data_IF_513820903863
#
_entry.id   IF_513820903863
#
_cell.length_a   1.000
_cell.length_b   1.000
_cell.length_c   1.000
_cell.angle_alpha   90.00
_cell.angle_beta   90.00
_cell.angle_gamma   90.00
#
_symmetry.space_group_name_H-M   'P 1'
#
loop_
_entity.id
_entity.type
_entity.pdbx_description
1 polymer ?
#
# COMPACT_ATOMS: atom_id res chain seq x y z
N UNK A 1 16.11 4.02 70.48
CA UNK A 1 14.63 3.91 68.84
C UNK A 1 15.02 4.59 67.73
N UNK A 2 16.98 4.35 67.64
CA UNK A 2 16.85 5.40 66.39
C UNK A 2 17.70 4.13 65.30
N UNK A 3 17.17 2.67 65.77
CA UNK A 3 17.70 2.13 64.22
C UNK A 3 16.43 1.27 63.61
N UNK A 4 15.44 1.59 63.52
CA UNK A 4 13.94 1.54 62.71
C UNK A 4 13.95 1.87 62.06
N UNK A 5 13.95 3.42 61.75
CA UNK A 5 13.98 4.53 60.67
C UNK A 5 14.55 4.17 59.33
N UNK A 6 15.56 3.72 60.12
CA UNK A 6 16.22 3.72 58.64
C UNK A 6 16.21 2.78 57.45
N UNK A 7 15.84 1.10 57.87
CA UNK A 7 15.23 0.33 57.11
C UNK A 7 14.21 0.56 56.24
N UNK A 8 13.37 1.92 57.04
CA UNK A 8 11.89 1.36 55.87
C UNK A 8 11.93 3.08 54.99
N UNK A 9 13.05 3.49 54.87
CA UNK A 9 13.31 4.34 53.92
C UNK A 9 14.21 3.84 52.78
N UNK A 10 15.50 3.16 52.96
CA UNK A 10 16.36 2.35 52.51
C UNK A 10 15.03 1.50 50.94
N UNK A 11 13.67 0.63 51.66
CA UNK A 11 13.14 -0.03 50.84
C UNK A 11 12.12 0.79 50.38
N UNK A 12 11.58 1.75 50.68
CA UNK A 12 10.54 2.78 50.15
C UNK A 12 11.36 3.47 48.90
N UNK A 13 12.89 3.76 48.86
CA UNK A 13 13.32 4.20 47.62
C UNK A 13 13.62 3.15 46.65
N UNK A 14 14.21 1.80 47.53
CA UNK A 14 14.40 0.85 46.53
C UNK A 14 13.25 0.47 45.61
N UNK A 15 12.18 0.51 45.95
CA UNK A 15 11.14 0.20 45.15
C UNK A 15 10.57 0.87 44.62
N UNK A 16 10.73 2.92 44.69
CA UNK A 16 10.33 3.73 43.73
C UNK A 16 11.53 3.51 42.64
N UNK A 17 13.10 3.55 43.14
CA UNK A 17 13.75 2.87 41.47
C UNK A 17 13.55 2.30 40.70
N UNK A 18 13.05 0.64 41.71
CA UNK A 18 12.46 -0.54 40.42
C UNK A 18 11.06 -0.06 39.86
N UNK A 19 10.28 0.59 40.29
CA UNK A 19 9.44 1.18 39.79
C UNK A 19 9.77 2.17 38.12
N UNK A 20 10.51 3.14 38.34
CA UNK A 20 10.72 3.85 37.90
C UNK A 20 11.81 3.16 36.66
N UNK A 21 12.40 2.21 36.83
CA UNK A 21 13.18 1.37 35.85
C UNK A 21 12.39 0.14 35.34
N UNK A 22 11.34 0.28 35.58
CA UNK A 22 10.46 -0.89 34.96
C UNK A 22 9.79 0.43 33.68
N UNK A 23 9.18 1.08 34.14
CA UNK A 23 8.44 2.22 33.36
C UNK A 23 9.40 2.54 32.29
N UNK A 24 10.45 2.93 32.31
CA UNK A 24 11.57 3.27 31.23
C UNK A 24 11.97 2.06 30.58
N UNK A 25 12.14 0.76 30.92
CA UNK A 25 12.30 -0.59 30.33
C UNK A 25 11.27 -0.90 29.25
N UNK A 26 9.53 0.15 29.92
CA UNK A 26 8.61 -0.64 29.06
C UNK A 26 8.26 0.32 27.75
N UNK A 27 9.57 2.02 28.00
CA UNK A 27 8.80 2.65 27.25
C UNK A 27 10.01 2.28 26.14
N UNK A 28 10.97 1.00 26.24
CA UNK A 28 11.92 0.97 25.30
C UNK A 28 11.45 -0.56 24.45
N UNK A 29 10.14 -0.90 25.03
CA UNK A 29 10.00 -2.67 24.46
C UNK A 29 9.77 -2.68 23.03
N UNK A 30 10.06 -3.98 22.64
CA UNK A 30 10.06 -3.85 20.94
C UNK A 30 8.48 -3.63 20.85
N UNK A 31 7.87 -2.67 19.91
CA UNK A 31 6.42 -3.32 19.00
C UNK A 31 5.95 -4.20 19.21
N UNK A 32 4.51 -4.44 19.72
CA UNK A 32 3.59 -5.57 19.79
C UNK A 32 3.81 -5.26 18.93
N UNK A 33 3.65 -7.00 18.41
CA UNK A 33 3.33 -8.01 16.67
C UNK A 33 2.08 -7.24 16.52
N UNK A 34 1.45 -7.50 15.59
CA UNK A 34 -0.03 -7.65 15.09
C UNK A 34 -0.51 -8.64 15.47
N UNK A 35 -2.01 -8.87 15.97
CA UNK A 35 -2.78 -9.89 16.50
C UNK A 35 -3.73 -10.60 15.30
N UNK A 36 -3.67 -9.85 13.95
CA UNK A 36 -4.44 -10.58 12.86
C UNK A 36 -3.25 -11.33 12.12
N UNK A 37 -3.86 -12.83 11.66
CA UNK A 37 -2.98 -13.48 11.30
C UNK A 37 -2.96 -12.78 9.42
N UNK A 38 -2.33 -12.37 8.83
CA UNK A 38 -2.07 -12.17 6.96
C UNK A 38 -2.17 -13.58 6.16
N UNK A 39 -3.10 -13.34 5.20
CA UNK A 39 -3.46 -14.25 4.11
C UNK A 39 -1.98 -14.75 3.63
N UNK A 40 -1.74 -16.32 3.76
CA UNK A 40 -0.43 -16.83 3.43
C UNK A 40 -0.10 -16.37 1.57
N UNK A 41 -1.29 -16.07 1.11
CA UNK A 41 -0.75 -15.97 -0.43
C UNK A 41 -0.63 -14.16 -0.26
N UNK A 42 -0.21 -13.67 0.22
CA UNK A 42 -0.10 -12.18 0.65
C UNK A 42 1.25 -11.82 0.50
N UNK A 43 2.31 -12.79 1.03
CA UNK A 43 3.94 -12.95 1.58
C UNK A 43 4.42 -12.46 1.18
N UNK A 44 4.25 -12.87 -0.79
CA UNK A 44 5.31 -12.17 -2.25
C UNK A 44 4.18 -11.38 -2.89
N UNK A 45 2.57 -11.02 -2.40
CA UNK A 45 2.31 -10.30 -3.30
C UNK A 45 2.49 -9.21 -3.79
N UNK A 46 2.57 -8.32 -5.33
CA UNK A 46 2.14 -7.80 -5.92
C UNK A 46 0.85 -7.13 -6.18
N UNK A 47 0.56 -5.93 -5.78
CA UNK A 47 -1.06 -4.93 -5.88
C UNK A 47 -0.91 -4.62 -7.44
N UNK A 48 -1.99 -4.49 -8.29
CA UNK A 48 -2.03 -3.75 -9.52
C UNK A 48 -3.87 -3.17 -9.39
N UNK A 49 -3.29 -1.96 -9.52
CA UNK A 49 -4.91 -1.15 -8.95
C UNK A 49 -5.44 -1.09 -10.42
N UNK A 50 -6.86 -1.62 -10.89
CA UNK A 50 -7.65 -1.41 -11.87
C UNK A 50 -8.72 0.04 -11.62
N UNK A 51 -8.61 1.08 -12.39
CA UNK A 51 -10.00 1.41 -12.39
C UNK A 51 -11.00 1.36 -13.83
N UNK A 52 -11.71 0.52 -13.29
CA UNK A 52 -12.50 -0.17 -14.66
C UNK A 52 -12.72 0.79 -15.72
N UNK A 53 -13.38 1.91 -15.26
CA UNK A 53 -13.72 3.22 -16.24
C UNK A 53 -12.35 3.20 -17.26
N UNK A 54 -11.33 3.70 -16.73
CA UNK A 54 -9.90 4.16 -17.58
C UNK A 54 -8.92 2.53 -18.05
N UNK A 55 -9.34 1.62 -17.57
CA UNK A 55 -8.82 0.62 -17.95
C UNK A 55 -8.50 -0.16 -19.70
N UNK A 56 -9.79 -0.04 -20.32
CA UNK A 56 -9.73 -0.75 -21.42
C UNK A 56 -10.39 1.13 -22.06
N UNK A 57 -10.20 1.17 -23.37
CA UNK A 57 -11.26 1.98 -24.60
C UNK A 57 -12.68 1.34 -23.84
N UNK A 58 -12.76 0.09 -23.66
CA UNK A 58 -14.59 0.23 -23.50
C UNK A 58 -15.33 0.40 -22.14
N UNK A 59 -13.69 0.00 -21.16
CA UNK A 59 -14.17 0.57 -19.55
C UNK A 59 -15.30 -0.56 -19.19
N UNK A 60 -15.40 -1.57 -19.50
CA UNK A 60 -16.09 -2.74 -18.55
C UNK A 60 -15.70 -4.01 -18.19
N UNK A 61 -16.01 -4.59 -17.21
CA UNK A 61 -15.74 -5.78 -16.61
C UNK A 61 -14.96 -7.17 -17.87
N UNK A 62 -16.13 -6.93 -18.79
CA UNK A 62 -15.73 -7.68 -20.03
C UNK A 62 -14.46 -7.56 -20.83
N UNK A 63 -14.23 -6.25 -21.23
CA UNK A 63 -12.77 -6.03 -21.44
C UNK A 63 -11.57 -5.99 -20.46
N UNK A 64 -11.89 -5.52 -19.12
CA UNK A 64 -11.17 -5.91 -18.02
C UNK A 64 -10.67 -7.37 -17.92
N UNK A 65 -11.69 -8.22 -18.18
CA UNK A 65 -10.98 -9.50 -17.96
C UNK A 65 -10.09 -10.67 -18.75
N UNK A 66 -9.90 -9.75 -20.10
CA UNK A 66 -9.28 -10.30 -20.99
C UNK A 66 -8.14 -9.41 -21.12
N UNK A 67 -7.48 -9.13 -20.07
CA UNK A 67 -6.61 -8.31 -19.65
C UNK A 67 -5.35 -9.21 -18.42
N UNK A 68 -6.74 -9.97 -17.91
CA UNK A 68 -6.07 -10.83 -16.87
C UNK A 68 -4.95 -11.73 -17.23
N UNK A 69 -4.28 -11.95 -18.46
CA UNK A 69 -3.47 -13.13 -18.84
C UNK A 69 -2.40 -12.30 -18.37
N UNK A 70 -2.38 -10.90 -19.17
CA UNK A 70 -1.51 -10.01 -19.61
C UNK A 70 -0.91 -9.55 -17.36
N UNK A 71 -1.66 -9.11 -17.16
CA UNK A 71 -1.67 -8.97 -15.73
C UNK A 71 -0.94 -10.04 -15.21
N UNK A 72 -1.09 -11.43 -15.21
CA UNK A 72 -0.47 -12.57 -14.40
C UNK A 72 0.84 -12.96 -15.26
N UNK A 73 0.89 -12.29 -16.12
CA UNK A 73 2.54 -12.77 -17.42
C UNK A 73 3.09 -11.26 -16.34
N UNK A 74 2.92 -10.03 -16.60
CA UNK A 74 3.61 -9.09 -15.17
C UNK A 74 4.04 -9.52 -13.89
N UNK A 75 2.68 -10.62 -13.21
CA UNK A 75 3.76 -11.02 -12.08
C UNK A 75 2.35 -10.33 -10.67
N UNK A 76 1.16 -9.74 -11.46
CA UNK A 76 0.31 -9.29 -10.06
C UNK A 76 -0.26 -10.11 -9.76
N UNK A 77 -0.22 -10.32 -8.05
CA UNK A 77 -1.53 -11.71 -7.56
C UNK A 77 -2.32 -10.94 -7.04
N UNK A 78 -2.84 -9.64 -6.61
CA UNK A 78 -3.54 -8.36 -6.34
C UNK A 78 -4.09 -7.95 -7.38
N UNK A 79 -5.69 -8.51 -7.54
CA UNK A 79 -5.88 -7.19 -8.27
C UNK A 79 -7.54 -6.42 -7.41
N UNK A 80 -6.62 -4.84 -7.48
CA UNK A 80 -7.70 -3.94 -6.59
C UNK A 80 -8.26 -3.25 -7.75
N UNK A 81 -10.03 -3.52 -7.66
CA UNK A 81 -10.54 -3.02 -8.34
C UNK A 81 -11.19 -1.44 -7.93
N UNK A 82 -11.34 -0.35 -8.52
CA UNK A 82 -11.94 0.62 -7.68
C UNK A 82 -13.12 0.85 -7.52
N UNK A 83 -14.03 1.70 -7.25
CA UNK A 83 -15.45 1.37 -6.70
C UNK A 83 -16.60 0.99 -7.82
N UNK A 84 -16.89 -0.14 -7.41
CA UNK A 84 -17.57 -1.34 -8.56
C UNK A 84 -19.10 -0.67 -8.83
N UNK A 85 -19.35 -0.01 -7.83
CA UNK A 85 -20.67 0.12 -7.18
C UNK A 85 -22.03 1.44 -8.25
N UNK A 86 -23.07 1.29 -8.22
CA UNK A 86 -23.76 2.42 -8.86
C UNK A 86 -22.91 3.97 -8.44
N UNK A 87 -23.47 4.94 -9.13
CA UNK A 87 -22.69 6.17 -8.29
C UNK A 87 -24.02 6.84 -8.82
N UNK A 88 -23.71 7.81 -7.98
CA UNK A 88 -24.77 8.76 -7.43
C UNK A 88 -25.29 9.60 -8.01
N UNK A 89 -26.73 10.54 -8.15
CA UNK A 89 -26.86 11.61 -10.09
C UNK A 89 -26.99 12.92 -9.65
N UNK A 90 -27.61 12.91 -8.15
CA UNK A 90 -27.74 14.21 -7.48
C UNK A 90 -26.14 14.54 -6.91
N UNK A 91 -26.01 16.22 -7.36
CA UNK A 91 -25.05 16.97 -6.90
C UNK A 91 -23.22 16.50 -7.94
N UNK A 92 -23.75 15.51 -8.85
CA UNK A 92 -22.67 14.55 -9.85
C UNK A 92 -21.74 15.98 -10.11
N UNK A 93 -20.30 15.49 -10.31
CA UNK A 93 -19.59 16.46 -10.81
C UNK A 93 -19.45 15.51 -11.99
N UNK A 94 -18.43 16.10 -13.06
CA UNK A 94 -18.46 15.59 -14.75
C UNK A 94 -20.06 14.93 -15.59
N UNK A 95 -19.60 14.47 -16.21
CA UNK A 95 -20.55 13.69 -16.86
C UNK A 95 -20.68 12.32 -16.20
N UNK A 96 -19.81 11.72 -15.75
CA UNK A 96 -19.86 9.76 -15.02
C UNK A 96 -20.11 10.20 -13.84
N UNK A 97 -19.48 11.05 -12.73
CA UNK A 97 -19.80 11.46 -11.39
C UNK A 97 -17.82 10.64 -10.78
N UNK A 98 -18.01 10.67 -9.50
CA UNK A 98 -17.20 10.47 -8.67
C UNK A 98 -17.32 8.65 -7.97
N UNK A 99 -16.63 7.54 -8.96
CA UNK A 99 -16.87 6.04 -8.38
C UNK A 99 -16.99 6.16 -6.76
N UNK A 100 -16.32 7.23 -6.36
CA UNK A 100 -16.83 7.20 -4.68
C UNK A 100 -17.78 7.61 -3.82
N UNK A 101 -18.85 8.26 -5.03
CA UNK A 101 -20.33 8.53 -4.69
C UNK A 101 -20.85 7.73 -4.66
N UNK A 102 -21.09 6.63 -3.72
CA UNK A 102 -21.40 5.44 -3.86
C UNK A 102 -23.43 5.51 -3.63
N UNK A 103 -23.71 4.74 -4.44
CA UNK A 103 -25.56 5.28 -4.20
C UNK A 103 -26.24 3.62 -3.81
N UNK A 104 -25.34 2.64 -3.84
CA UNK A 104 -25.77 1.57 -3.25
C UNK A 104 -24.31 0.08 -3.58
N UNK A 105 -24.58 0.11 -2.21
CA UNK A 105 -23.52 -0.75 -1.69
C UNK A 105 -23.42 -2.33 -2.57
N UNK A 106 -24.52 -3.21 -2.85
CA UNK A 106 -24.95 -4.88 -2.99
C UNK A 106 -25.19 -3.83 -4.49
N UNK A 107 -25.01 -3.06 -5.28
CA UNK A 107 -25.55 -3.31 -6.74
C UNK A 107 -23.83 -3.04 -7.41
N UNK A 108 -24.24 -2.91 -8.98
CA UNK A 108 -22.74 -2.98 -9.62
C UNK A 108 -23.30 -2.12 -10.57
N UNK A 109 -22.00 -1.45 -10.88
CA UNK A 109 -22.40 0.19 -11.63
C UNK A 109 -22.15 -0.40 -13.38
N UNK A 110 -23.87 -0.07 -13.72
CA UNK A 110 -24.09 -0.66 -14.93
C UNK A 110 -23.30 0.18 -16.05
N UNK A 111 -22.29 0.57 -16.23
CA UNK A 111 -21.41 1.57 -16.37
C UNK A 111 -20.04 0.49 -16.80
N UNK A 112 -19.69 -0.44 -15.82
CA UNK A 112 -19.11 -1.10 -16.11
C UNK A 112 -19.28 -2.55 -16.66
N UNK A 113 -20.45 -2.68 -16.71
CA UNK A 113 -21.45 -4.44 -16.61
C UNK A 113 -22.40 -5.07 -16.26
N UNK A 114 -22.54 -5.78 -15.74
CA UNK A 114 -23.61 -7.00 -15.29
C UNK A 114 -22.80 -7.02 -13.91
N UNK A 115 -23.93 -8.16 -12.87
CA UNK A 115 -23.30 -8.66 -11.76
C UNK A 115 -22.18 -9.81 -12.02
N UNK A 116 -23.32 -10.49 -13.09
CA UNK A 116 -22.52 -12.13 -13.82
C UNK A 116 -21.27 -11.55 -14.72
N UNK A 117 -21.16 -10.34 -15.10
CA UNK A 117 -19.53 -9.99 -15.98
C UNK A 117 -18.62 -10.11 -14.79
N UNK A 118 -19.03 -9.20 -13.27
CA UNK A 118 -18.61 -8.75 -12.43
C UNK A 118 -17.86 -9.92 -12.11
N UNK A 119 -18.90 -11.03 -11.40
CA UNK A 119 -18.69 -12.47 -10.75
C UNK A 119 -17.86 -13.56 -11.95
N UNK A 120 -17.87 -13.64 -13.12
CA UNK A 120 -16.64 -13.93 -13.91
C UNK A 120 -15.81 -13.42 -14.11
N UNK A 121 -15.56 -12.09 -13.89
CA UNK A 121 -13.76 -11.39 -13.79
C UNK A 121 -13.35 -12.00 -12.47
N UNK A 122 -13.91 -11.96 -11.60
CA UNK A 122 -13.67 -12.41 -10.47
C UNK A 122 -12.92 -13.91 -10.52
N UNK A 123 -14.19 -14.65 -10.97
CA UNK A 123 -13.66 -16.06 -10.99
C UNK A 123 -12.52 -16.16 -11.79
N UNK A 124 -12.79 -15.59 -13.12
CA UNK A 124 -11.02 -15.78 -13.77
C UNK A 124 -9.96 -14.96 -13.37
N UNK A 125 -10.19 -14.28 -12.79
CA UNK A 125 -9.01 -14.14 -11.36
C UNK A 125 -7.95 -15.37 -10.42
N UNK A 126 -9.56 -15.61 -10.51
CA UNK A 126 -8.80 -16.39 -9.08
C UNK A 126 -8.49 -18.05 -9.87
N UNK A 127 -8.64 -18.02 -11.39
CA UNK A 127 -8.56 -19.15 -12.06
C UNK A 127 -7.06 -19.58 -12.45
N UNK A 128 -6.81 -18.04 -12.68
CA UNK A 128 -5.49 -17.53 -13.09
C UNK A 128 -4.41 -17.63 -11.30
N UNK A 129 -4.88 -17.89 -10.25
CA UNK A 129 -4.34 -17.83 -9.38
C UNK A 129 -4.19 -16.10 -8.80
N UNK A 130 -4.48 -15.29 -9.03
CA UNK A 130 -4.65 -14.06 -8.55
C UNK A 130 -6.00 -13.78 -7.06
N UNK A 131 -6.11 -12.47 -6.77
CA UNK A 131 -7.00 -12.45 -5.70
C UNK A 131 -7.24 -11.26 -6.24
N UNK A 132 -8.65 -11.43 -5.34
CA UNK A 132 -9.13 -9.55 -6.02
C UNK A 132 -9.70 -8.77 -4.46
N UNK A 133 -9.13 -7.82 -5.08
CA UNK A 133 -9.69 -6.93 -3.54
C UNK A 133 -10.64 -5.75 -4.38
N UNK A 134 -11.55 -5.30 -3.36
CA UNK A 134 -12.94 -4.34 -3.75
C UNK A 134 -12.35 -3.18 -2.89
N UNK A 135 -12.76 -1.38 -4.14
CA UNK A 135 -12.36 -0.62 -3.19
C UNK A 135 -13.55 -0.10 -1.91
N UNK A 136 -13.84 0.05 -1.17
CA UNK A 136 -14.83 -0.02 -0.03
C UNK A 136 -15.34 1.29 0.78
N UNK A 137 -16.63 2.16 0.19
CA UNK A 137 -16.57 3.47 0.30
C UNK A 137 -17.11 3.85 2.20
N UNK A 138 -16.73 3.56 3.00
CA UNK A 138 -17.45 2.93 4.31
C UNK A 138 -18.08 4.64 4.62
N UNK A 139 -17.00 5.92 4.57
CA UNK A 139 -16.93 7.10 5.44
C UNK A 139 -18.14 7.93 4.73
N UNK A 140 -18.59 7.85 3.74
CA UNK A 140 -19.81 8.43 3.12
C UNK A 140 -20.44 7.89 2.01
N UNK A 141 -21.58 8.28 1.81
CA UNK A 141 -22.80 8.28 0.21
C UNK A 141 -22.76 8.92 -0.67
N UNK A 142 -23.16 9.12 -1.58
CA UNK A 142 -23.86 9.35 -2.81
C UNK A 142 -25.42 10.26 -2.41
N UNK A 143 -25.30 11.40 -2.09
CA UNK A 143 -26.86 12.27 -1.75
C UNK A 143 -27.89 11.87 -2.52
N UNK A 144 -28.16 10.82 -3.17
CA UNK A 144 -29.17 10.30 -3.77
C UNK A 144 -29.25 8.92 -3.42
N UNK A 145 -28.66 8.13 -2.29
CA UNK A 145 -28.47 6.53 -1.74
C UNK A 145 -29.81 6.73 -1.02
N UNK A 146 -30.31 5.66 -1.06
CA UNK A 146 -31.42 5.37 -0.40
C UNK A 146 -31.68 5.56 0.82
N UNK A 147 -30.76 5.08 1.61
CA UNK A 147 -30.68 5.15 3.02
C UNK A 147 -30.77 6.83 3.28
N UNK A 148 -30.51 7.56 2.87
CA UNK A 148 -30.74 9.22 2.96
C UNK A 148 -32.12 9.47 3.18
N UNK A 149 -32.84 8.95 2.83
CA UNK A 149 -34.58 8.87 2.90
C UNK A 149 -35.07 7.87 4.14
N UNK A 150 -34.20 6.78 4.07
CA UNK A 150 -34.87 5.63 4.46
C UNK A 150 -34.23 5.97 5.96
N UNK A 151 -33.04 6.30 6.68
CA UNK A 151 -32.18 5.86 7.38
C UNK A 151 -31.64 7.52 7.62
N UNK A 152 -32.25 8.53 7.66
CA UNK A 152 -31.50 10.10 7.82
C UNK A 152 -30.81 10.32 8.97
N UNK A 153 -31.10 9.19 10.34
CA UNK A 153 -30.61 9.29 11.37
C UNK A 153 -28.85 8.66 11.16
N UNK A 154 -28.23 8.02 10.18
CA UNK A 154 -27.36 7.13 10.08
C UNK A 154 -26.20 8.41 9.64
N UNK A 155 -26.76 9.61 8.99
CA UNK A 155 -25.72 10.37 8.47
C UNK A 155 -25.44 11.45 9.38
N UNK A 156 -24.46 12.16 9.60
CA UNK A 156 -23.84 13.29 10.44
C UNK A 156 -24.48 14.69 10.14
N UNK A 157 -25.25 15.33 11.02
CA UNK A 157 -25.36 16.69 10.68
C UNK A 157 -24.43 17.51 11.18
N UNK A 158 -24.84 18.91 10.54
CA UNK A 158 -23.87 19.87 11.10
C UNK A 158 -24.95 21.09 12.18
N UNK A 159 -24.08 22.09 12.46
CA UNK A 159 -24.86 23.13 13.46
C UNK A 159 -26.26 23.66 13.28
N UNK A 160 -26.90 23.44 12.01
CA UNK A 160 -27.97 24.23 11.49
C UNK A 160 -28.85 22.73 11.33
N UNK A 161 -28.08 21.43 11.70
CA UNK A 161 -29.10 20.45 11.42
C UNK A 161 -29.44 19.69 10.07
N UNK A 162 -28.63 20.49 9.07
CA UNK A 162 -28.35 20.40 7.62
C UNK A 162 -27.90 18.74 7.50
N UNK A 163 -27.66 18.10 6.39
CA UNK A 163 -26.42 16.74 5.84
C UNK A 163 -25.16 17.15 5.83
N UNK A 164 -24.15 16.80 6.51
CA UNK A 164 -23.05 17.38 6.63
C UNK A 164 -22.46 16.94 5.38
N UNK A 165 -21.65 17.47 4.33
CA UNK A 165 -20.70 16.79 3.81
C UNK A 165 -19.43 16.61 4.05
N UNK A 166 -18.57 15.77 3.17
CA UNK A 166 -16.98 15.71 4.25
C UNK A 166 -16.39 17.23 4.29
N UNK A 167 -15.70 17.00 4.76
CA UNK A 167 -14.80 18.41 4.70
C UNK A 167 -13.75 18.73 3.88
N UNK A 168 -13.52 17.61 2.65
CA UNK A 168 -12.08 17.74 1.84
C UNK A 168 -13.11 18.52 1.10
N UNK A 169 -12.04 18.87 -0.46
CA UNK A 169 -12.71 19.91 -1.64
C UNK A 169 -14.02 19.08 -2.38
N UNK A 170 -14.27 17.67 -2.10
CA UNK A 170 -15.05 17.14 -3.34
C UNK A 170 -16.65 16.69 -2.48
N UNK A 171 -16.78 17.62 -1.13
CA UNK A 171 -18.07 17.35 -0.67
C UNK A 171 -18.91 17.58 -0.75
N UNK A 172 -18.97 17.93 -2.37
CA UNK A 172 -20.51 18.73 -2.45
C UNK A 172 -21.30 17.45 -3.40
N UNK A 173 -20.29 16.49 -3.32
CA UNK A 173 -20.88 15.05 -4.16
C UNK A 173 -21.25 13.53 -3.37
N UNK A 174 -21.01 13.71 -1.98
CA UNK A 174 -21.04 13.00 -1.01
C UNK A 174 -21.54 13.62 0.32
N UNK A 175 -22.49 12.54 1.29
CA UNK A 175 -22.96 13.27 2.57
C UNK A 175 -22.05 12.04 3.51
N UNK A 176 -21.52 12.70 4.62
CA UNK A 176 -20.73 11.67 5.66
C UNK A 176 -22.21 10.62 6.81
N UNK A 177 -21.30 9.47 6.29
CA UNK A 177 -22.06 8.81 8.07
C UNK A 177 -21.44 8.72 9.41
N UNK A 178 -22.34 8.76 9.89
CA UNK A 178 -22.82 8.79 11.90
C UNK A 178 -22.11 7.31 12.48
N UNK A 179 -21.57 6.95 12.47
CA UNK A 179 -21.22 5.58 12.93
C UNK A 179 -21.42 5.44 14.40
N UNK A 180 -22.40 6.29 14.97
CA UNK A 180 -22.63 5.91 16.21
C UNK A 180 -23.87 4.93 16.52
N UNK A 181 -24.57 4.96 15.25
CA UNK A 181 -26.20 3.71 14.70
C UNK A 181 -25.12 2.35 14.71
N UNK A 182 -25.89 1.28 15.28
CA UNK A 182 -25.52 0.19 15.58
C UNK A 182 -25.80 -0.47 14.16
N UNK A 183 -27.65 0.04 13.85
CA UNK A 183 -27.94 -0.09 12.51
C UNK A 183 -26.42 -0.28 11.27
N UNK A 184 -26.60 1.02 11.47
CA UNK A 184 -25.99 1.43 10.01
C UNK A 184 -24.26 0.16 10.34
N UNK A 185 -23.66 0.21 11.24
CA UNK A 185 -22.61 -0.87 11.66
C UNK A 185 -22.93 -2.08 11.36
N UNK A 186 -24.29 -2.53 11.60
CA UNK A 186 -24.77 -4.06 10.95
C UNK A 186 -24.99 -4.03 9.16
N UNK A 187 -25.79 -3.11 8.88
CA UNK A 187 -25.79 -3.13 7.97
C UNK A 187 -24.65 -2.87 6.85
N UNK A 188 -23.50 -1.90 7.18
CA UNK A 188 -22.33 -1.70 6.48
C UNK A 188 -21.53 -3.10 6.31
N UNK A 189 -21.32 -3.49 7.46
CA UNK A 189 -20.82 -5.00 7.81
C UNK A 189 -21.14 -6.19 7.02
N UNK A 190 -22.70 -6.13 6.75
CA UNK A 190 -23.38 -7.46 6.24
C UNK A 190 -23.41 -7.10 4.36
N UNK A 191 -23.32 -5.51 4.12
CA UNK A 191 -22.68 -5.41 2.77
C UNK A 191 -21.74 -5.97 2.25
N UNK A 192 -20.59 -5.68 3.60
CA UNK A 192 -19.12 -6.22 2.91
C UNK A 192 -19.18 -7.93 2.85
N UNK A 193 -20.39 -8.56 3.59
CA UNK A 193 -19.90 -10.07 3.86
C UNK A 193 -20.80 -10.21 2.54
N UNK A 194 -21.64 -9.58 2.35
CA UNK A 194 -22.26 -9.93 0.92
C UNK A 194 -21.36 -10.46 -0.72
N UNK A 195 -20.46 -9.16 -0.73
CA UNK A 195 -19.08 -9.34 -1.20
C UNK A 195 -18.57 -10.71 -1.37
N UNK A 196 -18.20 -10.90 -0.08
CA UNK A 196 -16.87 -12.06 0.07
C UNK A 196 -18.31 -13.18 -0.10
N UNK A 197 -19.12 -13.82 0.34
CA UNK A 197 -19.75 -14.98 0.21
C UNK A 197 -20.60 -14.81 -1.11
N UNK A 198 -20.78 -13.56 -1.64
CA UNK A 198 -21.55 -14.32 -2.38
C UNK A 198 -20.48 -14.34 -4.66
N UNK A 199 -19.85 -13.26 -4.18
CA UNK A 199 -18.30 -12.73 -5.03
C UNK A 199 -17.57 -13.73 -5.04
N UNK A 200 -17.30 -14.06 -3.49
CA UNK A 200 -15.79 -14.02 -3.17
C UNK A 200 -14.86 -13.60 -3.40
N UNK A 201 -14.83 -12.57 -3.28
CA UNK A 201 -13.55 -11.48 -2.96
C UNK A 201 -12.84 -11.81 -1.77
N UNK A 202 -11.47 -11.69 -2.31
CA UNK A 202 -10.26 -11.22 -1.09
C UNK A 202 -10.18 -10.19 -0.41
N UNK A 203 -10.85 -9.19 -0.10
CA UNK A 203 -10.78 -8.11 0.99
C UNK A 203 -11.53 -6.91 0.14
N UNK A 204 -10.60 -6.18 0.72
CA UNK A 204 -10.68 -4.79 0.52
C UNK A 204 -10.26 -3.55 0.78
N UNK A 205 -10.08 -2.49 0.29
CA UNK A 205 -9.39 -1.09 0.38
C UNK A 205 -10.56 -0.45 0.77
N UNK A 206 -10.16 -0.07 1.92
CA UNK A 206 -11.26 0.95 3.05
C UNK A 206 -10.69 2.46 2.38
N UNK A 207 -11.66 3.07 1.61
CA UNK A 207 -11.66 4.63 1.48
C UNK A 207 -11.52 5.19 2.53
N UNK A 208 -10.47 5.92 2.82
CA UNK A 208 -10.08 7.21 4.20
C UNK A 208 -10.34 6.38 5.36
N UNK A 209 -9.76 5.53 5.35
CA UNK A 209 -10.34 4.41 6.94
C UNK A 209 -10.04 4.99 8.08
N UNK A 210 -9.56 5.92 8.06
CA UNK A 210 -9.32 7.02 9.30
C UNK A 210 -10.50 7.47 10.09
N UNK A 211 -11.18 7.69 9.16
CA UNK A 211 -12.73 8.68 9.18
C UNK A 211 -13.37 7.58 9.96
N UNK A 212 -13.14 6.37 9.91
CA UNK A 212 -14.46 5.32 10.27
C UNK A 212 -13.60 4.73 11.40
N UNK A 213 -14.16 4.19 12.42
CA UNK A 213 -14.27 4.05 13.96
C UNK A 213 -13.43 2.69 13.95
N UNK A 214 -12.25 2.89 14.75
CA UNK A 214 -11.64 1.57 14.24
C UNK A 214 -12.19 -0.15 14.75
N UNK A 215 -12.81 -0.01 15.67
CA UNK A 215 -13.70 -0.83 16.17
C UNK A 215 -14.90 -1.46 15.04
N UNK A 216 -14.89 -0.68 14.04
CA UNK A 216 -16.07 -0.88 13.46
C UNK A 216 -15.26 -1.83 12.31
N UNK A 217 -14.30 -1.46 11.46
CA UNK A 217 -13.21 -2.72 11.20
C UNK A 217 -12.98 -3.94 11.80
N UNK A 218 -12.57 -3.62 12.70
CA UNK A 218 -11.92 -4.68 13.53
C UNK A 218 -13.20 -5.93 13.75
N UNK A 219 -14.68 -5.27 13.71
CA UNK A 219 -15.55 -6.09 14.05
C UNK A 219 -16.11 -6.95 12.28
N UNK A 220 -16.31 -6.06 11.34
CA UNK A 220 -16.35 -6.09 9.95
C UNK A 220 -15.59 -7.20 9.36
N UNK A 221 -14.46 -7.42 9.66
CA UNK A 221 -13.43 -8.42 9.62
C UNK A 221 -13.52 -9.73 10.33
N UNK A 222 -13.78 -9.65 11.45
CA UNK A 222 -14.15 -10.70 12.33
C UNK A 222 -15.17 -11.81 11.21
N UNK A 223 -16.24 -10.85 11.26
CA UNK A 223 -17.67 -11.50 10.61
C UNK A 223 -17.16 -12.02 9.02
N UNK A 224 -16.38 -11.37 8.24
CA UNK A 224 -15.53 -11.63 7.21
C UNK A 224 -14.84 -12.94 7.14
N UNK A 225 -13.96 -12.94 8.13
CA UNK A 225 -13.18 -14.25 8.36
C UNK A 225 -13.98 -15.73 8.77
N UNK A 226 -15.31 -15.68 9.01
CA UNK A 226 -16.37 -16.43 9.41
C UNK A 226 -16.36 -17.46 8.25
N UNK A 227 -16.44 -16.69 6.95
CA UNK A 227 -16.12 -17.29 5.64
C UNK A 227 -14.43 -17.58 5.24
N UNK A 228 -14.20 -16.83 5.03
CA UNK A 228 -12.78 -17.32 5.07
C UNK A 228 -11.84 -15.91 5.07
N UNK A 229 -10.24 -16.31 5.08
CA UNK A 229 -9.60 -15.59 4.93
C UNK A 229 -9.55 -14.10 4.41
N UNK A 230 -9.89 -12.69 4.79
CA UNK A 230 -9.62 -11.99 3.81
C UNK A 230 -8.56 -10.79 4.15
N UNK A 231 -7.70 -9.87 2.96
CA UNK A 231 -7.05 -8.89 2.67
C UNK A 231 -7.95 -8.01 3.14
N UNK A 232 -7.13 -6.71 4.06
CA UNK A 232 -7.74 -5.69 4.47
C UNK A 232 -7.09 -4.41 4.15
N UNK A 233 -6.41 -3.90 3.04
CA UNK A 233 -5.91 -2.17 3.30
C UNK A 233 -6.57 -1.13 3.23
N UNK A 234 -5.92 -0.46 4.63
CA UNK A 234 -6.51 1.25 4.91
C UNK A 234 -5.79 1.58 3.93
N UNK A 235 -6.71 2.83 3.18
CA UNK A 235 -6.27 4.07 2.57
C UNK A 235 -6.28 4.72 4.30
N UNK A 236 -5.21 4.87 4.81
CA UNK A 236 -4.39 5.46 6.22
C UNK A 236 -3.46 5.43 6.50
N UNK A 237 -2.76 6.17 7.08
CA UNK A 237 -1.20 5.85 7.67
C UNK A 237 -0.69 5.78 9.16
N UNK A 238 -1.77 5.40 9.93
CA UNK A 238 -1.43 5.33 11.69
C UNK A 238 -1.04 3.62 12.05
N UNK A 239 -0.61 3.47 12.79
CA UNK A 239 -0.04 2.31 13.44
C UNK A 239 -0.89 1.37 13.93
N UNK A 240 -2.13 2.19 14.77
CA UNK A 240 -3.38 1.20 15.30
C UNK A 240 -4.16 0.51 14.56
N UNK A 241 -4.17 1.28 13.16
CA UNK A 241 -4.62 0.18 12.09
C UNK A 241 -4.36 -1.19 12.02
N UNK A 242 -3.22 -1.32 12.09
CA UNK A 242 -2.63 -2.62 11.95
C UNK A 242 -2.39 -3.78 12.85
N UNK A 243 -3.00 -3.39 14.14
CA UNK A 243 -3.16 -4.52 15.42
C UNK A 243 -4.42 -5.07 15.19
N UNK A 244 -5.62 -5.36 14.52
CA UNK A 244 -6.64 -6.39 14.48
C UNK A 244 -7.04 -5.82 13.52
N UNK A 245 -7.66 -4.96 12.85
CA UNK A 245 -8.01 -4.68 11.32
C UNK A 245 -7.83 -4.91 10.58
N UNK A 246 -6.38 -4.32 9.89
CA UNK A 246 -5.92 -3.88 8.71
C UNK A 246 -4.30 -4.81 8.30
N UNK A 247 -4.15 -5.62 7.64
CA UNK A 247 -3.24 -6.09 7.09
C UNK A 247 -2.18 -4.72 6.81
N UNK A 248 -2.84 -3.87 5.89
CA UNK A 248 -1.29 -3.02 5.46
C UNK A 248 -2.31 -1.67 5.52
N UNK A 249 -1.41 -0.82 5.30
CA UNK A 249 -1.97 0.68 5.28
C UNK A 249 -0.77 1.21 3.94
N UNK A 250 -1.56 2.45 3.56
CA UNK A 250 -0.46 3.20 2.57
C UNK A 250 0.47 3.67 3.45
N UNK A 251 1.57 3.81 2.91
CA UNK A 251 3.02 4.02 2.93
C UNK A 251 3.10 5.96 2.13
N UNK A 252 2.17 7.00 2.69
CA UNK A 252 2.28 8.45 1.97
C UNK A 252 4.03 8.78 2.39
N UNK A 253 4.01 8.95 3.60
CA UNK A 253 5.59 9.29 4.11
C UNK A 253 6.77 8.38 3.36
N UNK A 254 6.54 7.35 2.67
CA UNK A 254 7.32 6.90 1.69
C UNK A 254 7.74 7.50 0.09
N UNK A 255 6.00 7.83 -0.26
CA UNK A 255 5.71 8.26 -1.69
C UNK A 255 6.36 9.82 -1.59
N UNK A 256 6.16 10.61 -0.16
CA UNK A 256 6.50 11.49 -0.44
C UNK A 256 7.84 11.85 -0.35
N UNK A 257 8.64 11.10 0.66
CA UNK A 257 10.22 11.06 0.52
C UNK A 257 10.55 10.78 -0.72
N UNK A 258 10.72 9.81 -1.29
CA UNK A 258 11.23 9.32 -2.64
C UNK A 258 11.03 10.60 -3.55
N UNK A 259 9.50 11.01 -3.77
CA UNK A 259 9.09 12.13 -5.07
C UNK A 259 9.84 13.42 -4.28
N UNK A 260 10.07 13.70 -3.36
CA UNK A 260 11.04 15.05 -2.79
C UNK A 260 12.50 14.39 -3.47
N UNK A 261 12.91 13.53 -2.49
CA UNK A 261 14.59 12.97 -3.59
C UNK A 261 14.65 13.18 -4.64
N UNK A 262 13.77 12.26 -5.95
CA UNK A 262 14.08 12.83 -7.06
C UNK A 262 13.87 14.23 -7.89
N UNK A 263 12.98 14.81 -6.89
CA UNK A 263 12.75 16.25 -7.62
C UNK A 263 14.05 17.63 -7.03
N UNK A 264 15.08 16.59 -6.24
CA UNK A 264 15.94 17.40 -5.23
C UNK A 264 15.99 18.13 -4.62
N UNK A 265 14.58 17.79 -3.87
CA UNK A 265 13.99 18.61 -2.98
C UNK A 265 14.23 18.56 -1.11
N UNK A 266 15.11 17.36 -1.27
CA UNK A 266 15.27 16.62 -0.06
C UNK A 266 16.75 15.37 -0.25
N UNK A 267 17.00 15.23 0.76
CA UNK A 267 18.63 14.34 0.88
C UNK A 267 17.90 12.68 0.59
N UNK A 268 18.63 12.17 0.35
CA UNK A 268 18.14 10.38 0.85
C UNK A 268 17.81 9.97 2.30
N UNK A 269 18.42 11.40 3.21
CA UNK A 269 18.30 10.98 4.84
C UNK A 269 16.71 11.04 5.08
N UNK A 270 15.40 11.59 4.44
CA UNK A 270 14.40 11.64 4.59
C UNK A 270 13.45 10.08 4.27
N UNK A 271 14.51 9.05 3.16
CA UNK A 271 13.75 7.59 3.42
C UNK A 271 14.80 6.86 4.47
N UNK A 272 15.73 7.37 4.94
CA UNK A 272 16.32 7.08 6.12
C UNK A 272 15.65 6.99 7.43
N UNK A 273 14.83 7.88 7.70
CA UNK A 273 13.88 8.47 8.52
C UNK A 273 12.53 7.75 8.03
N UNK A 274 12.15 7.88 7.19
CA UNK A 274 11.05 7.06 7.15
C UNK A 274 11.19 5.43 7.58
N UNK A 275 12.69 5.06 7.08
CA UNK A 275 12.33 2.89 7.38
C UNK A 275 13.13 3.06 8.73
N UNK A 276 13.85 3.80 9.08
CA UNK A 276 14.05 3.59 11.05
C UNK A 276 12.73 3.94 11.79
N UNK A 277 11.99 5.09 10.92
CA UNK A 277 10.04 5.08 11.71
C UNK A 277 9.74 3.87 11.92
N UNK A 278 9.46 3.07 10.30
CA UNK A 278 9.06 2.25 10.44
C UNK A 278 9.06 0.53 11.34
N UNK A 279 10.72 0.79 11.21
CA UNK A 279 11.29 -0.25 12.25
C UNK A 279 11.09 -0.01 13.70
N UNK A 280 10.86 1.39 14.24
CA UNK A 280 10.98 1.74 15.64
C UNK A 280 8.94 1.89 16.34
N UNK A 281 8.42 2.17 15.44
CA UNK A 281 7.07 3.10 15.72
C UNK A 281 6.21 1.90 15.36
N UNK A 282 6.42 1.34 14.46
CA UNK A 282 5.05 0.16 13.67
C UNK A 282 4.89 -0.72 14.31
N UNK A 283 4.25 -1.39 14.22
CA UNK A 283 3.81 -2.75 15.14
C UNK A 283 4.64 -3.62 14.28
N UNK A 284 5.17 -4.85 14.76
CA UNK A 284 6.10 -5.71 13.94
C UNK A 284 4.95 -6.57 13.91
N UNK A 285 5.47 -7.15 11.71
CA UNK A 285 4.23 -7.59 11.42
C UNK A 285 3.68 -7.13 10.13
N UNK A 286 3.71 -5.41 10.27
CA UNK A 286 3.17 -4.86 9.78
C UNK A 286 3.39 -4.81 8.33
N UNK A 287 2.23 -4.30 7.49
CA UNK A 287 2.67 -4.20 6.03
C UNK A 287 2.74 -3.09 5.97
N UNK A 288 3.38 -1.80 4.65
CA UNK A 288 2.86 -0.78 4.01
C UNK A 288 2.81 -0.55 2.29
N UNK A 289 2.37 0.03 2.25
CA UNK A 289 1.94 -0.24 0.86
C UNK A 289 3.13 0.78 0.46
N UNK A 290 4.03 0.16 -0.80
CA UNK A 290 5.25 1.30 -1.14
C UNK A 290 4.58 1.58 -2.80
N UNK A 291 4.72 2.67 -3.73
CA UNK A 291 3.82 2.88 -4.57
C UNK A 291 4.74 3.78 -5.04
N UNK A 292 4.76 4.79 -6.89
CA UNK A 292 5.04 5.46 -7.84
C UNK A 292 3.58 5.77 -7.80
N UNK A 293 2.66 5.45 -8.13
CA UNK A 293 1.26 6.58 -8.52
C UNK A 293 0.16 5.44 -8.02
N UNK A 294 -1.00 6.15 -8.41
CA UNK A 294 -2.31 5.38 -7.68
C UNK A 294 -3.44 6.43 -8.47
N UNK A 295 -4.65 6.06 -8.00
CA UNK A 295 -6.07 6.69 -9.04
C UNK A 295 -5.28 8.55 -8.39
N UNK A 296 -5.50 8.73 -7.23
CA UNK A 296 -5.39 9.97 -6.78
C UNK A 296 -4.19 10.75 -6.94
N UNK A 297 -3.01 9.95 -6.82
CA UNK A 297 -1.62 10.48 -7.50
C UNK A 297 -1.51 10.80 -8.69
N UNK A 298 -2.10 10.49 -9.46
CA UNK A 298 -2.37 10.54 -11.27
C UNK A 298 -2.92 11.78 -11.08
N UNK A 299 -4.75 11.07 -10.51
CA UNK A 299 -5.68 12.35 -11.00
C UNK A 299 -4.87 13.90 -10.54
N UNK A 300 -4.70 14.18 -9.56
CA UNK A 300 -4.58 15.22 -8.81
C UNK A 300 -3.71 16.19 -8.81
N UNK A 301 -2.05 15.21 -8.33
CA UNK A 301 -0.68 15.66 -8.59
C UNK A 301 -0.13 15.40 -9.19
N UNK A 302 -0.07 14.51 -10.21
CA UNK A 302 0.98 14.43 -11.36
C UNK A 302 0.90 13.04 -11.95
N UNK A 303 1.30 12.64 -13.31
CA UNK A 303 1.78 11.84 -13.44
C UNK A 303 2.77 10.61 -12.94
N UNK A 304 3.59 9.45 -12.62
CA UNK A 304 5.00 9.31 -12.37
C UNK A 304 6.22 10.04 -12.37
N UNK A 305 6.04 10.53 -14.11
CA UNK A 305 6.73 11.14 -15.07
C UNK A 305 7.16 12.59 -14.43
N UNK A 306 5.91 13.07 -14.49
CA UNK A 306 5.47 14.14 -13.64
C UNK A 306 6.46 14.66 -12.22
N UNK A 307 6.09 13.49 -11.60
CA UNK A 307 6.67 13.19 -9.83
C UNK A 307 8.09 13.02 -9.78
N UNK A 308 8.49 11.89 -10.52
CA UNK A 308 9.70 10.75 -10.27
C UNK A 308 10.94 11.58 -11.33
N UNK A 309 10.06 12.50 -12.60
CA UNK A 309 10.99 12.33 -13.64
C UNK A 309 11.82 11.61 -14.22
N UNK A 310 12.85 11.35 -14.73
CA UNK A 310 14.16 10.08 -15.03
C UNK A 310 14.58 8.95 -13.78
N UNK A 311 13.53 9.51 -12.82
CA UNK A 311 14.00 8.48 -11.26
C UNK A 311 12.76 7.55 -11.72
N UNK A 312 11.31 7.58 -12.46
CA UNK A 312 11.12 6.74 -12.38
C UNK A 312 11.51 5.36 -12.36
N UNK A 313 12.43 4.76 -12.68
CA UNK A 313 12.92 2.94 -13.08
C UNK A 313 13.37 2.92 -11.25
N UNK A 314 14.25 4.18 -11.30
CA UNK A 314 14.71 3.75 -9.61
C UNK A 314 13.53 3.65 -8.38
N UNK A 315 13.02 4.71 -8.48
CA UNK A 315 11.78 4.79 -7.56
C UNK A 315 10.67 3.15 -7.45
N UNK A 316 10.46 2.78 -8.71
CA UNK A 316 10.01 1.33 -9.01
C UNK A 316 10.86 0.33 -8.77
N UNK A 317 12.25 0.32 -9.02
CA UNK A 317 13.02 -0.84 -8.62
C UNK A 317 13.01 -0.36 -6.93
N UNK A 318 12.67 0.76 -6.18
CA UNK A 318 13.36 0.46 -4.44
C UNK A 318 11.69 0.50 -4.21
N UNK A 319 10.48 0.55 -5.13
CA UNK A 319 9.60 -0.16 -3.99
C UNK A 319 9.35 -2.02 -4.17
N UNK A 320 9.77 -2.59 -4.71
CA UNK A 320 10.04 -4.06 -4.70
C UNK A 320 10.70 -4.89 -4.23
N UNK A 321 12.21 -3.74 -4.05
CA UNK A 321 13.29 -4.31 -3.18
C UNK A 321 13.49 -3.67 -1.68
N UNK A 322 12.80 -2.67 -1.54
CA UNK A 322 12.61 -1.89 -0.18
C UNK A 322 11.98 -3.09 0.58
N UNK A 323 11.49 -2.60 1.51
CA UNK A 323 10.82 -3.41 2.91
C UNK A 323 9.05 -2.79 2.16
N UNK A 324 7.88 -3.38 2.31
CA UNK A 324 6.62 -3.02 1.58
C UNK A 324 6.28 -4.63 0.72
N UNK A 325 5.27 -3.83 0.42
CA UNK A 325 4.13 -4.47 -0.53
C UNK A 325 3.92 -3.69 -1.91
N UNK A 326 4.72 -3.64 -3.01
CA UNK A 326 4.26 -2.86 -4.06
C UNK A 326 2.93 -2.81 -4.62
N UNK A 327 2.70 -1.49 -5.10
CA UNK A 327 1.48 -1.51 -5.82
C UNK A 327 2.11 -1.07 -7.46
N UNK A 328 1.43 -1.24 -8.49
CA UNK A 328 1.49 -1.01 -9.80
C UNK A 328 0.63 0.12 -9.99
N UNK A 329 -0.07 1.08 -10.42
CA UNK A 329 -1.19 1.45 -10.88
C UNK A 329 -1.23 1.61 -12.66
N UNK A 330 -2.75 1.14 -12.86
CA UNK A 330 -2.65 0.95 -14.08
C UNK A 330 -2.21 1.75 -15.31
N UNK A 331 -1.73 1.43 -16.51
CA UNK A 331 -1.06 2.08 -17.26
C UNK A 331 0.24 2.96 -17.07
N UNK A 332 0.91 2.06 -15.54
CA UNK A 332 2.17 2.63 -15.75
C UNK A 332 3.58 1.69 -16.36
N UNK A 333 2.98 0.58 -16.48
CA UNK A 333 3.85 -0.28 -17.52
C UNK A 333 3.93 0.02 -19.00
N UNK A 334 3.03 0.91 -19.03
CA UNK A 334 2.54 1.29 -20.73
C UNK A 334 3.28 2.54 -20.80
N UNK A 335 4.03 3.16 -19.72
CA UNK A 335 4.58 4.82 -19.38
C UNK A 335 3.26 5.66 -19.93
N UNK A 336 2.24 5.20 -19.05
CA UNK A 336 0.94 5.81 -19.74
C UNK A 336 1.28 7.80 -19.58
N UNK A 337 1.41 8.74 -20.17
CA UNK A 337 2.19 9.90 -20.54
C UNK A 337 0.75 11.13 -19.63
N UNK A 338 -0.61 10.68 -19.30
CA UNK A 338 -1.36 11.75 -18.93
C UNK A 338 -2.10 11.53 -17.57
N UNK A 339 -2.36 12.49 -16.62
CA UNK A 339 -3.30 12.38 -15.93
C UNK A 339 -4.82 12.02 -16.29
N UNK A 340 -5.41 11.12 -15.74
CA UNK A 340 -6.92 10.07 -15.86
C UNK A 340 -7.73 11.65 -15.44
N UNK A 341 -8.76 11.39 -16.44
CA UNK A 341 -10.16 12.61 -15.80
C UNK A 341 -10.48 11.45 -14.81
N UNK A 342 -11.29 12.25 -13.53
CA UNK A 342 -11.27 11.36 -12.33
C UNK A 342 -12.79 11.11 -12.92
N UNK A 343 -13.95 12.33 -12.80
CA UNK A 343 -15.28 12.24 -13.45
C UNK A 343 -15.69 11.49 -15.00
N UNK A 344 -14.96 11.50 -15.36
CA UNK A 344 -15.37 11.19 -16.85
C UNK A 344 -14.47 9.99 -17.28
N UNK A 345 -14.50 9.54 -18.95
CA UNK A 345 -14.10 8.18 -19.17
C UNK A 345 -13.17 8.59 -19.96
N UNK A 346 -11.46 8.47 -19.88
CA UNK A 346 -10.39 9.11 -19.91
C UNK A 346 -9.29 8.30 -20.23
N UNK A 347 -9.96 6.91 -21.51
CA UNK A 347 -9.10 5.73 -21.22
C UNK A 347 -7.37 5.82 -21.68
N UNK A 348 -6.71 4.59 -20.73
CA UNK A 348 -5.19 4.96 -20.86
C UNK A 348 -4.86 4.72 -22.11
N UNK A 349 -3.18 5.33 -22.28
CA UNK A 349 -2.69 5.34 -23.54
C UNK A 349 -1.94 4.07 -23.47
N UNK A 350 -2.65 2.76 -24.08
CA UNK A 350 -1.04 1.78 -23.96
C UNK A 350 -0.69 1.55 -25.45
N UNK A 351 0.57 1.55 -24.86
CA UNK A 351 1.60 1.13 -25.67
C UNK A 351 2.89 0.16 -25.30
N UNK A 352 3.36 -0.34 -26.06
CA UNK A 352 5.25 -1.21 -25.82
C UNK A 352 6.12 -0.27 -24.88
N UNK A 353 6.44 -0.37 -23.40
CA UNK A 353 7.16 0.67 -22.86
C UNK A 353 7.70 -0.04 -22.10
N UNK A 354 9.64 0.48 -21.78
CA UNK A 354 10.50 -0.49 -20.87
C UNK A 354 10.13 -0.79 -19.68
N UNK A 355 8.78 0.18 -18.98
CA UNK A 355 8.47 -0.22 -17.59
C UNK A 355 7.80 -1.38 -17.74
N UNK A 356 6.82 -2.15 -18.68
CA UNK A 356 6.47 -3.22 -18.75
C UNK A 356 7.68 -4.75 -18.29
N UNK A 357 8.70 -4.32 -19.06
CA UNK A 357 9.89 -4.97 -18.59
C UNK A 357 10.20 -5.34 -17.34
N UNK A 358 10.72 -4.14 -17.05
CA UNK A 358 11.29 -3.57 -15.20
C UNK A 358 10.23 -4.09 -14.52
N UNK A 359 8.98 -3.73 -14.43
CA UNK A 359 7.62 -4.52 -13.55
C UNK A 359 7.74 -6.11 -13.46
N UNK A 360 7.88 -6.42 -14.52
CA UNK A 360 7.49 -8.45 -14.85
C UNK A 360 8.98 -8.50 -13.97
N UNK A 361 10.18 -8.46 -14.54
CA UNK A 361 11.49 -8.44 -13.88
C UNK A 361 11.65 -8.51 -12.13
N UNK A 362 10.72 -7.45 -11.78
CA UNK A 362 11.25 -7.07 -10.58
C UNK A 362 9.80 -7.82 -9.18
N UNK A 363 9.04 -7.86 -9.94
CA UNK A 363 7.48 -9.16 -9.48
C UNK A 363 8.21 -10.70 -9.65
N UNK A 364 9.20 -10.66 -11.19
CA UNK A 364 9.50 -12.29 -10.44
C UNK A 364 10.79 -12.52 -9.78
N UNK A 365 11.45 -11.11 -9.52
CA UNK A 365 12.49 -11.32 -8.07
C UNK A 365 12.09 -11.37 -7.40
N UNK A 366 10.97 -10.56 -6.66
CA UNK A 366 10.28 -10.55 -5.12
C UNK A 366 9.72 -11.78 -5.05
N UNK A 367 9.07 -12.38 -5.63
CA UNK A 367 8.50 -13.96 -5.75
C UNK A 367 9.71 -15.27 -5.82
N UNK A 368 10.73 -14.74 -6.21
CA UNK A 368 12.24 -15.95 -6.32
C UNK A 368 12.95 -15.87 -5.24
N UNK A 369 12.79 -14.75 -4.52
CA UNK A 369 14.01 -14.34 -3.49
C UNK A 369 13.19 -14.17 -1.92
N UNK A 370 13.20 -14.79 -1.18
CA UNK A 370 12.59 -15.38 0.48
C UNK A 370 13.31 -13.71 1.03
N UNK A 371 14.22 -13.34 0.85
CA UNK A 371 14.54 -12.12 1.26
C UNK A 371 13.49 -10.93 0.89
N UNK A 372 13.06 -10.67 -0.02
CA UNK A 372 12.05 -9.52 -0.43
C UNK A 372 10.45 -9.95 -0.22
N UNK A 373 10.44 -11.01 0.44
CA UNK A 373 8.51 -11.02 0.70
C UNK A 373 8.56 -10.13 1.81
N UNK A 374 7.14 -10.01 1.88
CA UNK A 374 6.49 -9.19 2.32
C UNK A 374 6.60 -9.07 3.72
N UNK A 375 6.27 -8.27 4.62
CA UNK A 375 6.15 -7.90 6.43
C UNK A 375 7.75 -8.90 7.36
N UNK A 376 7.43 -9.97 8.21
CA UNK A 376 8.60 -10.16 8.61
C UNK A 376 9.03 -11.70 7.70
N UNK A 377 7.95 -12.05 6.62
CA UNK A 377 8.40 -13.62 5.97
C UNK A 377 9.79 -13.18 4.81
N UNK A 378 9.86 -11.41 5.06
CA UNK A 378 10.77 -11.25 4.39
C UNK A 378 12.42 -10.49 5.13
N UNK A 379 13.51 -10.38 4.61
CA UNK A 379 14.57 -9.53 5.49
C UNK A 379 14.76 -8.46 5.67
N UNK A 380 14.83 -8.11 6.94
CA UNK A 380 14.86 -6.19 7.26
C UNK A 380 16.09 -5.60 6.19
N UNK A 381 15.63 -4.22 5.83
CA UNK A 381 16.25 -3.46 4.91
C UNK A 381 17.18 -2.96 6.00
N UNK A 382 18.72 -3.67 5.32
CA UNK A 382 19.97 -3.07 6.42
C UNK A 382 20.92 -2.26 5.90
N UNK A 383 20.60 -0.91 6.12
CA UNK A 383 21.47 0.16 5.08
C UNK A 383 22.74 -0.44 5.53
N UNK A 384 23.13 -0.29 4.09
CA UNK A 384 25.25 -0.21 3.77
C UNK A 384 25.54 0.91 3.51
N UNK A 385 26.76 1.60 4.46
CA UNK A 385 27.32 2.53 4.07
C UNK A 385 28.29 2.62 3.08
N UNK A 386 28.02 4.05 2.43
CA UNK A 386 28.72 4.16 1.34
C UNK A 386 29.13 5.33 1.54
N UNK A 387 30.42 5.60 -0.07
CA UNK A 387 30.96 7.33 -0.19
C UNK A 387 30.60 7.88 -0.18
N UNK A 388 29.13 8.09 -0.42
CA UNK A 388 28.02 9.05 -1.32
C UNK A 388 27.04 8.97 -0.54
N UNK A 389 26.44 9.46 0.97
CA UNK A 389 25.64 8.65 1.16
C UNK A 389 23.88 9.37 1.13
N UNK A 390 24.67 10.64 0.66
CA UNK A 390 23.55 11.87 0.40
C UNK A 390 22.84 11.78 -1.15
N UNK A 391 23.61 10.73 -1.90
CA UNK A 391 23.37 10.56 -3.43
C UNK A 391 22.69 8.74 -3.64
N UNK A 392 23.84 8.28 -2.55
CA UNK A 392 23.55 6.24 -3.12
C UNK A 392 23.14 6.23 -2.15
N UNK A 393 21.42 5.31 -2.41
CA UNK A 393 20.76 4.39 -1.67
C UNK A 393 21.65 2.88 -1.80
N UNK A 394 22.30 2.47 -0.51
CA UNK A 394 21.99 1.23 -0.36
C UNK A 394 22.39 0.22 0.61
N UNK A 395 21.59 -0.84 0.83
CA UNK A 395 21.64 -2.01 1.54
C UNK A 395 21.25 -3.12 1.18
N UNK A 396 21.18 -4.10 2.00
CA UNK A 396 20.69 -5.85 2.13
C UNK A 396 19.78 -5.94 2.51
N UNK A 397 18.90 -7.12 1.95
CA UNK A 397 17.68 -7.59 2.77
C UNK A 397 18.60 -9.16 2.23
N UNK A 398 17.96 -10.04 3.84
CA UNK A 398 18.47 -11.58 4.16
C UNK A 398 17.92 -12.24 4.80
N UNK A 399 17.27 -13.21 3.84
CA UNK A 399 16.14 -14.35 4.59
C UNK A 399 16.45 -15.37 3.83
N UNK A 400 16.61 -16.62 5.24
CA UNK A 400 16.75 -18.04 4.55
C UNK A 400 17.88 -18.03 3.61
N UNK A 401 18.76 -17.95 4.23
CA UNK A 401 20.51 -18.05 2.94
C UNK A 401 20.14 -16.73 1.57
N UNK A 402 18.97 -16.59 1.49
CA UNK A 402 18.96 -15.99 -0.05
C UNK A 402 19.41 -14.09 0.70
N UNK A 403 20.27 -13.58 -0.20
CA UNK A 403 21.29 -11.92 0.30
C UNK A 403 20.34 -11.35 -1.32
N UNK A 404 19.82 -10.54 -1.00
CA UNK A 404 19.60 -8.66 -2.04
C UNK A 404 20.76 -8.08 -1.53
N UNK A 405 21.19 -7.67 -2.29
CA UNK A 405 22.21 -5.79 -2.29
C UNK A 405 21.95 -5.19 -3.25
N UNK A 406 21.06 -4.26 -2.94
CA UNK A 406 20.28 -3.15 -3.56
C UNK A 406 20.95 -1.61 -3.80
N UNK A 407 21.76 -1.49 -4.60
CA UNK A 407 22.48 -0.16 -4.71
C UNK A 407 22.09 0.94 -5.58
N UNK A 408 21.46 2.35 -5.03
CA UNK A 408 20.34 3.13 -6.19
C UNK A 408 20.99 4.54 -6.43
N UNK A 409 21.33 4.99 -7.19
CA UNK A 409 22.02 6.60 -7.31
C UNK A 409 20.47 7.35 -7.62
N UNK A 410 20.02 8.35 -6.77
CA UNK A 410 19.02 8.85 -6.81
C UNK A 410 19.74 10.27 -7.11
N UNK A 411 20.65 10.60 -8.19
CA UNK A 411 20.54 11.96 -8.63
C UNK A 411 21.00 11.85 -9.78
N UNK A 412 21.32 13.25 -10.68
CA UNK A 412 21.09 13.51 -12.20
C UNK A 412 22.20 13.29 -12.44
N UNK A 413 23.64 12.99 -11.46
CA UNK A 413 25.30 12.75 -11.40
C UNK A 413 25.41 11.30 -11.91
N UNK A 414 27.05 11.21 -12.11
CA UNK A 414 27.30 10.15 -12.25
C UNK A 414 28.39 9.99 -11.30
N UNK A 415 28.02 8.71 -10.13
CA UNK A 415 28.57 8.49 -8.95
C UNK A 415 29.53 7.60 -9.06
N UNK A 416 30.77 7.68 -8.08
CA UNK A 416 31.72 6.72 -8.09
C UNK A 416 31.45 6.17 -6.87
N UNK A 417 31.02 5.22 -6.23
CA UNK A 417 30.44 4.49 -5.05
C UNK A 417 31.98 3.20 -4.52
N UNK A 418 31.70 3.57 -3.26
CA UNK A 418 32.96 2.42 -2.25
C UNK A 418 31.61 2.06 -1.41
N UNK A 419 32.04 0.87 -0.33
CA UNK A 419 31.02 0.50 0.68
C UNK A 419 32.05 0.37 1.44
N UNK A 420 31.54 0.58 2.59
CA UNK A 420 32.14 0.44 3.99
C UNK A 420 31.74 -0.85 4.63
N UNK A 421 32.46 -1.57 5.39
CA UNK A 421 31.74 -2.55 6.59
C UNK A 421 31.68 -3.54 5.84
N UNK A 422 30.86 -4.88 6.16
CA UNK A 422 31.10 -6.00 5.31
C UNK A 422 29.80 -6.56 5.32
N UNK A 423 28.63 -5.85 5.25
CA UNK A 423 27.02 -7.02 5.31
C UNK A 423 26.85 -6.60 3.74
N UNK A 424 27.64 -6.13 2.80
CA UNK A 424 27.59 -6.29 1.26
C UNK A 424 28.57 -7.83 0.82
N UNK A 425 29.44 -8.30 1.62
CA UNK A 425 30.07 -8.73 1.20
C UNK A 425 29.37 -10.26 0.71
N UNK A 426 30.41 -10.68 -0.04
CA UNK A 426 29.71 -12.01 -0.74
C UNK A 426 29.84 -12.15 -2.21
N UNK A 427 29.35 -13.25 -3.21
CA UNK A 427 29.22 -13.60 -4.81
C UNK A 427 27.67 -13.18 -4.76
N UNK A 428 27.94 -12.86 -5.85
CA UNK A 428 26.36 -11.96 -6.63
C UNK A 428 26.43 -12.46 -7.94
N UNK A 429 24.88 -12.36 -8.34
CA UNK A 429 25.06 -12.29 -9.55
C UNK A 429 24.22 -11.15 -9.96
N UNK A 430 24.61 -10.14 -10.47
CA UNK A 430 23.68 -8.73 -11.01
C UNK A 430 22.33 -8.48 -11.51
N UNK A 431 21.33 -8.96 -11.15
CA UNK A 431 20.03 -9.60 -11.41
C UNK A 431 19.37 -8.99 -13.17
N UNK A 432 20.14 -7.90 -13.10
CA UNK A 432 19.05 -7.31 -14.60
C UNK A 432 20.33 -7.42 -15.71
N UNK A 433 21.70 -7.47 -15.66
CA UNK A 433 22.77 -7.63 -16.46
C UNK A 433 23.08 -9.14 -16.39
N UNK A 434 22.79 -10.25 -15.57
CA UNK A 434 23.66 -11.30 -15.22
C UNK A 434 24.74 -11.27 -15.04
N UNK A 435 25.87 -10.22 -14.75
CA UNK A 435 26.85 -10.31 -14.42
C UNK A 435 27.35 -11.06 -12.88
N UNK A 436 28.41 -11.56 -12.69
CA UNK A 436 28.84 -11.95 -11.62
C UNK A 436 30.06 -11.05 -10.97
N UNK A 437 29.70 -10.78 -9.88
CA UNK A 437 30.12 -9.70 -9.07
C UNK A 437 30.67 -10.68 -7.70
N UNK A 438 31.33 -10.04 -7.16
CA UNK A 438 32.27 -10.77 -5.54
C UNK A 438 32.53 -8.93 -5.03
N UNK A 439 31.92 -9.12 -3.90
CA UNK A 439 32.15 -8.11 -2.91
C UNK A 439 33.21 -8.26 -1.77
N UNK A 440 34.25 -7.74 -1.09
CA UNK A 440 34.31 -6.41 -1.31
C UNK A 440 35.18 -6.35 -2.94
N UNK A 441 34.86 -5.49 -3.54
CA UNK A 441 35.72 -4.58 -4.67
C UNK A 441 36.49 -3.43 -4.45
N UNK A 442 37.41 -4.00 -5.08
CA UNK A 442 38.77 -2.78 -4.71
C UNK A 442 38.77 -1.69 -4.98
N UNK A 443 37.41 -1.94 -6.70
CA UNK A 443 37.23 -0.61 -7.54
C UNK A 443 35.95 0.03 -7.13
N UNK A 444 35.99 1.59 -7.05
CA UNK A 444 34.52 1.81 -7.13
C UNK A 444 33.54 1.49 -8.03
N UNK A 445 32.55 1.53 -7.66
CA UNK A 445 31.07 1.04 -8.56
C UNK A 445 30.81 2.74 -8.84
N UNK A 446 30.53 2.50 -10.08
CA UNK A 446 30.46 3.68 -11.03
C UNK A 446 28.70 3.51 -11.40
N UNK A 447 28.30 4.22 -11.03
CA UNK A 447 26.33 4.76 -11.12
C UNK A 447 26.28 5.44 -12.34
N UNK A 448 25.95 5.32 -13.57
CA UNK A 448 24.98 6.85 -14.10
C UNK A 448 24.16 7.35 -13.02
N UNK A 449 23.34 8.23 -13.66
CA UNK A 449 22.01 9.42 -13.37
C UNK A 449 20.98 8.50 -13.49
N UNK A 450 19.83 8.44 -11.93
CA UNK A 450 19.39 7.68 -11.78
C UNK A 450 19.44 5.69 -11.76
N UNK A 451 20.68 5.58 -11.87
CA UNK A 451 20.98 4.05 -12.31
C UNK A 451 20.99 3.10 -11.08
N UNK A 452 20.78 2.03 -11.16
CA UNK A 452 20.35 1.06 -9.97
C UNK A 452 21.19 0.02 -10.67
N UNK A 453 21.63 -1.25 -9.54
CA UNK A 453 22.32 -1.96 -9.23
C UNK A 453 21.38 -3.27 -8.52
N UNK A 454 21.20 -4.40 -8.65
CA UNK A 454 20.80 -5.39 -7.96
C UNK A 454 21.32 -6.84 -7.47
N UNK A 455 21.91 -7.01 -6.61
CA UNK A 455 22.70 -8.26 -6.51
C UNK A 455 21.90 -8.92 -5.77
N UNK A 456 21.79 -10.37 -6.53
CA UNK A 456 21.06 -11.29 -5.85
C UNK A 456 22.32 -12.70 -5.37
N UNK A 457 22.10 -12.76 -3.97
CA UNK A 457 23.10 -14.18 -3.86
C UNK A 457 22.01 -15.21 -3.34
N UNK A 458 22.74 -16.73 -3.12
CA UNK A 458 21.62 -17.81 -2.77
C UNK A 458 21.75 -19.01 -3.79
N UNK A 459 21.22 -20.16 -3.60
CA UNK A 459 20.63 -20.99 -4.44
C UNK A 459 19.81 -21.17 -5.07
N UNK A 460 20.13 -20.97 -6.32
CA UNK A 460 18.66 -20.58 -7.07
C UNK A 460 18.31 -22.08 -7.00
#
# INVERSE_FOLDING_TARGET
>A
MHRILSAGLLSILSSFLQAATADALAAYQPQQPVHLQHPDWSKNAVIYQVNTRQFTPEGTFRAAEMQLPRLKALGIDIVWLMPVHPIGVKNRKGTLGSPYSVKDYRGVNPEFGTPVELRRFIDSAHRQGMHVILDWVANHTAWDHPWVTQHPEWYARDWKGDFQPTPWWDCHVIIYQAYKSPALRKEMTDSMVYWVREYGVDGFRADVAGFVPLDFWTTARREMEKIKPVFLLAEWETRDMHYDAFDMTYAWSWFDAVSAVSQGKATLDKLFVYYSHNESAWPLRSMRMTYTSNHDANAWEGTDLEKFGDAVPAAAVLSFTGEGMPLVYNGQEAGNPKRLAFFEKDPIIWRTHPMADLYTRLAALKKSNPALANSDWGGRMIKVPNSVPARVLSFVREKDGSKVFTVINFSAEIQQVRFEESLHHGSYTEYFSGTKAVYPQTRALELGPWHYRVYVSGNR
#
